data_IF_152058347983
#
_entry.id   IF_152058347983
#
_cell.length_a   1.000
_cell.length_b   1.000
_cell.length_c   1.000
_cell.angle_alpha   90.00
_cell.angle_beta   90.00
_cell.angle_gamma   90.00
#
_symmetry.space_group_name_H-M   'P 1'
#
loop_
_entity.id
_entity.type
_entity.pdbx_description
1 polymer ?
#
# COMPACT_ATOMS: atom_id res chain seq x y z
N UNK A 1 -13.17 4.62 -9.35
CA UNK A 1 -12.64 5.36 -10.43
C UNK A 1 -12.71 4.77 -11.71
N UNK A 2 -12.28 5.24 -12.43
CA UNK A 2 -12.35 3.93 -13.82
C UNK A 2 -11.08 3.26 -14.36
N UNK A 3 -10.05 3.45 -13.14
CA UNK A 3 -8.55 2.86 -13.72
C UNK A 3 -7.65 3.90 -13.26
N UNK A 4 -6.61 3.67 -12.58
CA UNK A 4 -5.46 4.66 -13.01
C UNK A 4 -4.01 3.97 -11.90
N UNK A 5 -2.69 3.63 -13.02
CA UNK A 5 -1.74 4.22 -12.71
C UNK A 5 -1.43 4.78 -10.91
N UNK A 6 -0.84 4.49 -9.97
CA UNK A 6 -1.15 5.51 -9.04
C UNK A 6 0.17 4.80 -8.16
N UNK A 7 1.29 6.01 -8.23
CA UNK A 7 2.48 5.88 -7.29
C UNK A 7 1.84 5.61 -5.83
N UNK A 8 2.34 4.73 -5.01
CA UNK A 8 2.65 4.58 -3.78
C UNK A 8 4.25 4.31 -2.75
N UNK A 9 4.34 5.20 -1.82
CA UNK A 9 5.73 4.83 -1.28
C UNK A 9 5.62 4.35 0.00
N UNK A 10 7.00 3.37 0.00
CA UNK A 10 6.98 2.52 0.93
C UNK A 10 7.59 2.91 2.06
N UNK A 11 7.25 2.31 3.49
CA UNK A 11 8.12 2.40 4.24
C UNK A 11 9.39 1.19 3.97
N UNK A 12 10.60 2.14 3.43
CA UNK A 12 12.24 1.15 3.57
C UNK A 12 12.76 -0.01 4.43
N UNK A 13 12.67 0.76 5.56
CA UNK A 13 12.69 0.00 6.97
C UNK A 13 11.73 -1.27 7.75
N UNK A 14 10.93 -1.06 6.78
CA UNK A 14 9.67 -2.29 7.46
C UNK A 14 9.84 -3.52 6.43
N UNK A 15 9.88 -4.96 7.05
CA UNK A 15 10.32 -5.78 6.13
C UNK A 15 9.54 -6.01 5.05
N UNK A 16 8.26 -6.06 5.44
CA UNK A 16 6.96 -6.25 4.18
C UNK A 16 7.29 -5.30 2.85
N UNK A 17 8.25 -4.15 3.23
CA UNK A 17 8.83 -3.57 1.76
C UNK A 17 10.18 -4.27 1.09
N UNK A 18 10.62 -5.39 1.90
CA UNK A 18 11.77 -5.82 1.55
C UNK A 18 11.51 -6.07 0.06
N UNK A 19 12.64 -5.50 -0.84
CA UNK A 19 13.28 -5.90 -2.57
C UNK A 19 12.61 -4.48 -3.07
N UNK A 20 12.24 -3.22 -2.55
CA UNK A 20 12.32 -2.06 -2.91
C UNK A 20 13.19 -0.94 -2.46
N UNK A 21 14.02 -0.88 -3.12
CA UNK A 21 15.42 -0.04 -2.47
C UNK A 21 14.64 1.09 -2.91
N UNK A 22 14.13 1.63 -3.74
CA UNK A 22 13.84 3.07 -4.21
C UNK A 22 12.46 3.52 -3.52
N UNK A 23 12.10 2.16 -2.16
CA UNK A 23 10.73 3.02 -1.90
C UNK A 23 9.90 3.50 -2.46
N UNK A 24 9.12 3.24 -3.79
CA UNK A 24 8.15 2.95 -4.58
C UNK A 24 7.54 2.58 -5.36
N UNK A 25 6.47 2.28 -5.73
CA UNK A 25 5.86 1.10 -6.33
C UNK A 25 4.36 1.76 -6.87
N UNK A 26 4.15 1.20 -8.61
CA UNK A 26 3.04 1.94 -8.94
C UNK A 26 1.93 0.52 -9.18
N UNK A 27 0.56 0.86 -9.04
CA UNK A 27 -0.24 0.10 -8.69
C UNK A 27 -1.43 0.50 -9.23
N UNK A 28 -2.35 -0.45 -9.73
CA UNK A 28 -3.22 -0.25 -10.33
C UNK A 28 -4.67 0.07 -9.26
N UNK A 29 -5.44 1.05 -9.68
CA UNK A 29 -6.20 1.35 -8.59
C UNK A 29 -7.40 1.40 -9.21
N UNK A 30 -8.36 0.64 -8.85
CA UNK A 30 -9.53 0.53 -9.67
C UNK A 30 -10.44 0.21 -8.82
N UNK A 31 -11.11 1.20 -7.85
CA UNK A 31 -12.25 1.06 -6.50
C UNK A 31 -12.24 2.60 -6.31
N UNK A 32 -13.18 2.59 -5.08
CA UNK A 32 -13.79 3.41 -4.62
C UNK A 32 -13.37 3.65 -3.17
N UNK A 33 -12.13 2.77 -2.79
CA UNK A 33 -12.05 2.71 -1.34
C UNK A 33 -10.88 3.42 -1.04
N UNK A 34 -11.20 4.17 0.24
CA UNK A 34 -10.08 5.36 1.11
C UNK A 34 -9.44 5.02 2.14
N UNK A 35 -8.61 4.25 2.59
CA UNK A 35 -8.26 4.12 4.02
C UNK A 35 -7.67 5.23 4.90
N UNK A 36 -7.84 5.40 5.80
CA UNK A 36 -7.12 6.49 6.88
C UNK A 36 -6.08 5.93 7.47
N UNK A 37 -4.56 6.11 7.35
CA UNK A 37 -3.28 5.78 7.86
C UNK A 37 -3.65 5.51 9.41
N UNK A 38 -2.83 4.22 9.35
CA UNK A 38 -3.23 3.70 10.80
C UNK A 38 -2.41 4.78 11.90
N UNK A 39 -2.80 4.76 12.85
CA UNK A 39 -2.12 5.67 13.77
C UNK A 39 -0.78 4.83 14.52
N UNK A 40 0.19 5.21 15.20
CA UNK A 40 1.23 4.71 15.42
C UNK A 40 0.89 3.24 16.85
N UNK A 41 0.00 3.93 17.02
CA UNK A 41 -0.53 2.87 18.33
C UNK A 41 -1.48 1.54 18.06
N UNK A 42 -1.91 2.11 16.49
CA UNK A 42 -2.58 1.03 15.98
C UNK A 42 -2.15 -0.15 14.88
N UNK A 43 -0.60 0.36 14.34
CA UNK A 43 -0.01 -0.33 13.21
C UNK A 43 0.70 0.55 12.63
N UNK A 44 1.18 0.11 11.45
CA UNK A 44 2.13 0.77 10.43
C UNK A 44 1.44 0.79 9.53
N UNK A 45 1.69 1.88 8.67
CA UNK A 45 1.18 2.04 7.29
C UNK A 45 2.51 1.73 6.29
N UNK A 46 2.67 0.62 6.18
CA UNK A 46 4.03 0.11 4.71
C UNK A 46 4.07 1.32 3.95
N UNK A 47 2.75 1.01 3.58
CA UNK A 47 2.50 2.35 1.99
C UNK A 47 1.54 3.01 1.76
N UNK A 48 2.16 4.15 1.97
CA UNK A 48 0.84 5.27 1.62
C UNK A 48 0.75 5.81 -0.18
N UNK A 49 -0.29 5.96 -0.54
CA UNK A 49 0.02 7.24 -2.00
C UNK A 49 0.88 7.95 -1.81
N UNK A 50 1.53 8.39 -2.82
CA UNK A 50 2.44 9.87 -3.12
C UNK A 50 1.16 10.91 -3.17
N UNK A 51 2.18 11.65 -2.40
CA UNK A 51 1.86 13.32 -2.90
C UNK A 51 0.84 13.84 -4.04
N UNK A 52 -0.28 14.62 -3.76
CA UNK A 52 -0.72 14.87 -4.55
C UNK A 52 -0.61 15.17 -6.06
N UNK A 53 1.07 16.05 -6.08
CA UNK A 53 1.56 16.69 -7.26
C UNK A 53 2.61 15.05 -8.14
N UNK A 54 2.62 13.98 -7.61
CA UNK A 54 3.21 12.85 -7.75
C UNK A 54 2.59 11.47 -7.75
N UNK A 55 1.23 11.84 -7.58
CA UNK A 55 0.40 10.72 -7.35
C UNK A 55 0.35 9.85 -8.64
N UNK A 56 -0.37 10.36 -9.50
CA UNK A 56 -0.61 9.87 -10.83
C UNK A 56 0.33 9.65 -11.95
N UNK A 57 0.33 8.54 -12.04
CA UNK A 57 1.69 7.62 -13.00
C UNK A 57 0.97 7.47 -14.29
N UNK A 58 -0.49 6.61 -14.76
CA UNK A 58 -0.92 6.55 -15.82
C UNK A 58 -2.08 5.97 -16.00
N UNK A 59 -3.28 6.48 -16.82
CA UNK A 59 -4.82 6.30 -16.71
C UNK A 59 -5.27 8.40 -15.90
N UNK A 60 -6.20 8.13 -15.68
CA UNK A 60 -6.94 9.08 -15.36
C UNK A 60 -7.50 8.95 -14.16
N UNK A 61 -7.30 10.43 -13.26
CA UNK A 61 -7.43 10.69 -11.71
C UNK A 61 -8.24 11.88 -11.76
N UNK A 62 -9.56 12.16 -11.42
CA UNK A 62 -10.49 12.95 -10.69
C UNK A 62 -9.56 13.87 -10.04
N UNK A 63 -10.06 15.54 -10.26
CA UNK A 63 -9.11 16.05 -8.89
C UNK A 63 -9.40 15.69 -7.36
N UNK A 64 -10.79 15.90 -6.95
CA UNK A 64 -11.12 14.94 -5.99
C UNK A 64 -11.26 13.78 -5.56
N UNK A 65 -10.61 13.17 -6.20
CA UNK A 65 -10.08 11.68 -5.92
C UNK A 65 -8.35 11.74 -5.68
N UNK A 66 -8.00 12.51 -6.38
CA UNK A 66 -6.26 12.80 -5.97
C UNK A 66 -6.20 13.45 -4.85
N UNK A 67 -6.85 14.68 -4.27
CA UNK A 67 -6.67 15.14 -3.27
C UNK A 67 -7.19 14.16 -2.43
N UNK A 68 -8.26 13.70 -2.34
CA UNK A 68 -8.93 12.27 -1.40
C UNK A 68 -7.50 11.04 -0.78
N UNK A 69 -6.93 10.58 -1.93
CA UNK A 69 -6.05 9.48 -1.96
C UNK A 69 -5.47 10.12 -1.52
N UNK A 70 -4.39 11.14 -1.54
CA UNK A 70 -3.29 11.77 -1.65
C UNK A 70 -2.27 11.33 0.25
N UNK A 71 -1.31 10.80 0.10
CA UNK A 71 -1.45 10.62 2.04
C UNK A 71 -1.98 9.38 2.44
N UNK A 72 -2.70 8.67 1.63
CA UNK A 72 -3.88 7.75 2.54
C UNK A 72 -3.00 6.72 2.90
N UNK A 73 -3.66 5.45 3.08
CA UNK A 73 -3.21 4.23 3.28
C UNK A 73 -3.27 3.28 2.37
N UNK A 74 -2.06 2.71 1.56
CA UNK A 74 -2.36 1.42 0.36
C UNK A 74 -1.66 0.12 1.41
N UNK A 75 -0.83 -0.14 1.44
CA UNK A 75 -0.51 -1.56 2.57
C UNK A 75 -0.17 -0.73 3.90
N UNK A 76 -1.12 -1.92 4.87
CA UNK A 76 -1.11 -1.86 6.51
C UNK A 76 -0.98 -3.05 6.89
N UNK A 77 -0.28 -3.07 8.43
CA UNK A 77 -0.33 -3.67 9.08
C UNK A 77 -0.53 -3.31 10.57
N UNK A 78 -1.49 -4.25 11.02
CA UNK A 78 -1.77 -4.08 12.49
C UNK A 78 -1.60 -5.56 13.31
N UNK A 79 -1.27 -5.60 15.11
CA UNK A 79 -1.65 -6.49 15.34
C UNK A 79 -3.00 -7.01 15.89
N UNK A 80 -3.29 -8.10 15.93
CA UNK A 80 -4.61 -8.67 16.19
C UNK A 80 -4.61 -10.24 16.95
N UNK A 81 -4.72 -10.05 17.82
CA UNK A 81 -4.90 -10.66 19.17
C UNK A 81 -3.36 -11.33 19.28
N UNK A 82 -3.35 -12.68 18.69
CA UNK A 82 -1.66 -13.49 18.86
C UNK A 82 -0.76 -13.29 16.92
N UNK A 83 -2.44 -12.91 16.56
CA UNK A 83 -1.82 -12.69 14.93
C UNK A 83 -1.66 -11.14 14.60
N UNK A 84 -1.82 -11.00 13.05
CA UNK A 84 -1.17 -9.86 12.39
C UNK A 84 -2.88 -9.79 11.74
N UNK A 85 -3.08 -8.30 11.30
CA UNK A 85 -3.93 -8.48 10.16
C UNK A 85 -3.13 -7.17 9.06
N UNK A 86 -2.88 -8.01 7.55
CA UNK A 86 -1.97 -7.25 6.46
C UNK A 86 -3.21 -7.08 5.70
N UNK A 87 -3.58 -5.53 5.22
CA UNK A 87 -4.42 -5.06 4.50
C UNK A 87 -3.51 -4.53 3.35
N UNK A 88 -4.56 -4.54 1.77
CA UNK A 88 -3.83 -3.76 1.12
C UNK A 88 -5.21 -3.12 0.36
N UNK A 89 -5.40 -1.92 0.36
CA UNK A 89 -6.33 -1.01 -0.38
C UNK A 89 -7.17 -1.65 -1.99
N UNK A 90 -6.21 -2.21 -2.48
CA UNK A 90 -6.37 -2.71 -3.94
C UNK A 90 -5.88 -3.97 -3.93
N UNK A 91 -6.60 -4.99 -4.87
CA UNK A 91 -6.04 -6.51 -5.01
C UNK A 91 -4.71 -5.94 -5.38
N UNK A 92 -3.89 -6.90 -4.30
CA UNK A 92 -2.36 -6.96 -5.18
C UNK A 92 -2.19 -7.91 -6.46
N UNK A 93 -2.84 -9.24 -6.64
CA UNK A 93 -2.71 -9.54 -7.52
C UNK A 93 -3.81 -8.97 -8.81
N UNK A 94 -4.41 -8.07 -8.98
CA UNK A 94 -5.24 -7.93 -9.79
C UNK A 94 -4.16 -7.78 -11.14
N UNK A 95 -5.34 -9.24 -12.03
CA UNK A 95 -4.67 -9.43 -13.35
C UNK A 95 -3.74 -9.41 -13.60
N UNK A 96 -2.54 -9.65 -12.63
CA UNK A 96 -0.93 -10.07 -12.61
C UNK A 96 -0.49 -8.51 -13.13
N UNK A 97 -1.21 -7.18 -13.42
CA UNK A 97 -0.59 -6.19 -14.32
C UNK A 97 0.50 -5.95 -13.56
N UNK A 98 1.20 -5.63 -12.08
CA UNK A 98 2.39 -5.33 -11.68
C UNK A 98 2.66 -5.77 -10.78
N UNK A 99 3.89 -6.70 -11.14
CA UNK A 99 5.09 -7.14 -10.62
C UNK A 99 5.02 -6.71 -9.10
N UNK A 100 5.42 -5.14 -8.97
CA UNK A 100 5.55 -4.94 -7.61
C UNK A 100 4.48 -5.08 -7.10
N UNK A 101 3.68 -5.30 -6.91
CA UNK A 101 2.33 -5.87 -6.07
C UNK A 101 2.21 -6.88 -5.65
N UNK A 102 2.53 -7.95 -6.61
CA UNK A 102 2.66 -9.30 -6.36
C UNK A 102 4.02 -10.09 -5.53
N UNK A 103 4.85 -8.77 -5.25
CA UNK A 103 6.10 -9.08 -4.60
C UNK A 103 5.99 -8.51 -3.22
N UNK A 104 5.30 -7.61 -2.99
CA UNK A 104 4.30 -6.73 -2.13
C UNK A 104 3.67 -7.87 -0.71
N UNK A 105 2.65 -8.49 -2.28
CA UNK A 105 1.67 -9.49 -1.86
C UNK A 105 2.49 -10.93 -1.20
N UNK A 106 3.86 -11.26 -2.13
CA UNK A 106 4.69 -12.51 -1.71
C UNK A 106 5.18 -11.87 -0.55
N UNK A 107 5.93 -10.90 0.25
CA UNK A 107 6.22 -10.33 1.56
C UNK A 107 5.52 -10.48 2.42
N UNK A 108 4.05 -10.24 2.03
CA UNK A 108 3.02 -10.52 3.10
C UNK A 108 2.71 -11.79 3.61
N UNK A 109 2.68 -12.95 2.66
CA UNK A 109 2.46 -14.19 2.62
C UNK A 109 3.67 -14.87 3.31
N UNK A 110 4.87 -14.42 3.21
CA UNK A 110 6.34 -15.28 3.63
C UNK A 110 6.69 -14.62 4.86
N UNK A 111 6.76 -13.17 5.15
CA UNK A 111 7.33 -12.48 6.24
C UNK A 111 5.90 -11.94 7.22
N UNK A 112 5.17 -12.29 7.03
CA UNK A 112 4.19 -12.00 7.92
C UNK A 112 4.44 -12.98 9.31
N UNK A 113 4.07 -14.62 9.45
CA UNK A 113 4.22 -14.58 10.36
C UNK A 113 5.65 -14.00 11.26
N UNK A 114 6.54 -13.63 10.37
CA UNK A 114 7.79 -13.60 11.31
C UNK A 114 7.80 -12.35 12.11
N UNK A 115 6.80 -11.29 11.66
CA UNK A 115 6.67 -10.10 12.13
C UNK A 115 6.49 -10.45 13.72
N UNK A 116 7.53 -10.07 14.64
CA UNK A 116 7.62 -9.62 16.14
C UNK A 116 7.30 -8.34 16.64
N UNK A 117 6.77 -8.48 17.50
CA UNK A 117 6.92 -6.96 18.77
C UNK A 117 6.68 -5.47 18.19
N UNK A 118 6.10 -4.90 17.50
CA UNK A 118 6.31 -3.63 17.28
C UNK A 118 5.19 -3.32 17.04
N UNK A 119 4.28 -2.96 17.60
CA UNK A 119 3.78 -1.53 17.31
C UNK A 119 3.87 -0.28 17.50
#
# INVERSE_FOLDING_TARGET
MPGAILRVVLDREHLLAAGFPAGEVDVLVDSRRVFLPLTLDKGRNVGVYAQEGVILQSGFLLEASRKLLAQKAFFMVQGHGRGRVIAFAEDPSARAVSRASLLLFANAVFFGPTLEGAL
#
